data_IF_045463385115
#
_entry.id   IF_045463385115
#
_cell.length_a   1.000
_cell.length_b   1.000
_cell.length_c   1.000
_cell.angle_alpha   90.00
_cell.angle_beta   90.00
_cell.angle_gamma   90.00
#
_symmetry.space_group_name_H-M   'P 1'
#
loop_
_entity.id
_entity.type
_entity.pdbx_description
1 polymer ?
#
# COMPACT_ATOMS: atom_id res chain seq x y z
N UNK A 1 -4.40 14.27 17.62
CA UNK A 1 -3.03 13.46 18.43
C UNK A 1 -2.50 12.96 17.21
N UNK A 2 -2.92 12.31 16.37
CA UNK A 2 -2.23 11.22 15.13
C UNK A 2 -1.53 12.33 14.56
N UNK A 3 -2.05 13.28 14.07
CA UNK A 3 -1.56 14.27 13.17
C UNK A 3 -0.32 14.84 13.79
N UNK A 4 -0.19 15.38 14.69
CA UNK A 4 0.99 16.15 15.21
C UNK A 4 2.66 15.14 15.32
N UNK A 5 1.96 13.49 15.74
CA UNK A 5 2.93 12.39 15.72
C UNK A 5 3.53 12.54 13.89
N UNK A 6 2.66 12.29 13.46
CA UNK A 6 3.64 12.35 11.65
C UNK A 6 4.19 13.46 11.70
N UNK A 7 3.93 14.84 11.97
CA UNK A 7 4.47 15.66 11.49
C UNK A 7 5.98 16.30 12.29
N UNK A 8 5.81 15.16 13.04
CA UNK A 8 7.59 15.40 13.96
C UNK A 8 8.17 14.15 13.55
N UNK A 9 7.56 12.98 12.83
CA UNK A 9 8.35 11.77 12.33
C UNK A 9 9.24 12.73 10.84
N UNK A 10 7.97 12.66 10.37
CA UNK A 10 8.41 13.53 9.16
C UNK A 10 9.63 15.11 8.80
N UNK A 11 9.45 15.93 10.16
CA UNK A 11 10.52 16.63 10.71
C UNK A 11 12.22 16.06 10.73
N UNK A 12 12.21 14.54 11.51
CA UNK A 12 12.88 14.11 12.21
C UNK A 12 13.85 13.62 10.44
N UNK A 13 13.09 13.11 9.49
CA UNK A 13 13.36 12.54 7.99
C UNK A 13 13.91 13.91 7.44
N UNK A 14 12.98 15.07 7.52
CA UNK A 14 13.76 16.40 6.67
C UNK A 14 14.84 16.45 6.97
N UNK A 15 15.29 16.66 8.56
CA UNK A 15 16.36 17.22 8.81
C UNK A 15 17.54 15.81 8.92
N UNK A 16 17.22 15.22 8.62
CA UNK A 16 18.10 13.67 8.33
C UNK A 16 18.75 14.10 6.79
N UNK A 17 17.79 14.55 5.72
CA UNK A 17 17.88 14.49 4.27
C UNK A 17 18.33 15.93 4.04
N UNK A 18 18.52 16.88 4.86
CA UNK A 18 19.50 18.03 4.97
C UNK A 18 21.19 17.80 5.30
N UNK A 19 20.80 17.12 6.23
CA UNK A 19 22.52 16.59 7.19
C UNK A 19 23.07 15.70 5.79
N UNK A 20 22.40 14.72 5.23
CA UNK A 20 23.09 14.27 3.85
C UNK A 20 23.50 14.70 3.22
N UNK A 21 22.23 15.89 2.65
CA UNK A 21 22.37 16.70 1.45
C UNK A 21 22.68 15.96 0.08
N UNK A 22 21.40 16.53 -1.20
CA UNK A 22 21.72 15.93 -2.33
C UNK A 22 23.53 16.08 -3.01
N UNK A 23 24.07 15.57 -3.37
CA UNK A 23 25.66 15.71 -3.88
C UNK A 23 25.18 15.93 -5.35
N UNK A 24 24.24 16.81 -5.64
CA UNK A 24 24.30 17.32 -7.17
C UNK A 24 25.05 18.81 -7.41
N UNK A 25 25.40 19.70 -8.44
CA UNK A 25 26.07 20.91 -8.29
C UNK A 25 25.18 21.47 -9.57
N UNK A 26 23.34 21.64 -9.47
CA UNK A 26 22.73 22.26 -10.22
C UNK A 26 22.39 23.56 -9.77
N UNK A 27 22.73 24.09 -8.19
CA UNK A 27 22.29 25.54 -8.24
C UNK A 27 23.43 26.48 -8.57
N UNK A 28 23.48 27.57 -8.80
CA UNK A 28 24.15 28.60 -9.68
C UNK A 28 25.59 28.76 -9.23
N UNK A 29 25.19 28.28 -7.13
CA UNK A 29 26.53 28.42 -6.31
C UNK A 29 27.24 26.76 -6.68
N UNK A 30 27.36 26.19 -7.22
CA UNK A 30 27.48 25.05 -6.60
C UNK A 30 27.65 24.13 -5.89
N UNK A 31 26.32 24.77 -4.76
CA UNK A 31 26.09 24.19 -3.97
C UNK A 31 25.08 22.51 -4.51
N UNK A 32 24.34 21.86 -3.27
CA UNK A 32 23.46 20.99 -3.41
C UNK A 32 21.99 21.53 -3.49
N UNK A 33 21.39 21.43 -4.58
CA UNK A 33 20.26 21.89 -5.00
C UNK A 33 19.04 21.37 -3.43
N UNK A 34 19.46 20.81 -2.95
CA UNK A 34 18.27 20.48 -0.93
C UNK A 34 18.84 22.06 -0.57
N UNK A 35 19.58 22.85 -0.46
CA UNK A 35 19.61 23.63 0.43
C UNK A 35 19.21 25.42 -0.30
N UNK A 36 18.38 24.65 -1.61
CA UNK A 36 17.75 25.89 -2.21
C UNK A 36 16.18 26.14 -1.66
N UNK A 37 16.00 25.42 -1.04
CA UNK A 37 14.72 25.03 -0.59
C UNK A 37 14.67 25.44 1.13
N UNK A 38 13.58 25.74 1.84
CA UNK A 38 13.96 25.58 3.44
C UNK A 38 13.48 24.35 3.68
N UNK A 39 13.42 23.93 5.01
CA UNK A 39 12.83 23.01 5.82
C UNK A 39 11.18 23.02 5.89
N UNK A 40 10.66 23.91 5.90
CA UNK A 40 9.06 24.09 6.05
C UNK A 40 8.65 23.56 4.57
N UNK A 41 9.28 24.12 3.36
CA UNK A 41 9.01 23.71 1.84
C UNK A 41 8.90 22.04 2.01
N UNK A 42 10.09 21.51 2.50
CA UNK A 42 9.85 19.66 2.32
C UNK A 42 8.80 19.18 3.49
N UNK A 43 8.62 20.08 4.64
CA UNK A 43 8.02 19.27 5.72
C UNK A 43 6.36 19.32 4.48
N UNK A 44 5.91 20.42 4.34
CA UNK A 44 4.62 20.91 3.45
C UNK A 44 4.41 20.03 2.68
N UNK A 45 5.07 20.26 1.70
CA UNK A 45 5.14 19.36 0.74
C UNK A 45 4.84 17.53 0.73
N UNK A 46 6.15 17.21 1.82
CA UNK A 46 5.65 15.81 1.95
C UNK A 46 4.44 15.28 2.86
N UNK A 47 3.53 16.70 3.44
CA UNK A 47 2.66 16.31 4.59
C UNK A 47 1.39 16.81 3.54
N UNK A 48 1.59 17.21 2.64
CA UNK A 48 0.66 17.59 1.15
C UNK A 48 0.72 15.68 0.72
N UNK A 49 1.59 15.18 0.23
CA UNK A 49 1.67 14.03 -0.67
C UNK A 49 1.15 12.86 0.20
N UNK A 50 1.95 12.61 1.59
CA UNK A 50 1.29 11.95 2.74
C UNK A 50 -0.14 12.06 2.86
N UNK A 51 -1.18 13.04 2.63
CA UNK A 51 -2.69 13.34 2.41
C UNK A 51 -3.55 12.50 1.43
N UNK A 52 -2.65 13.09 0.48
CA UNK A 52 -3.06 12.15 -1.22
C UNK A 52 -3.35 10.52 -1.10
N UNK A 53 -4.68 10.07 -1.57
CA UNK A 53 -4.37 8.42 -1.94
C UNK A 53 -2.97 8.50 -3.01
N UNK A 54 -2.73 6.88 -3.37
CA UNK A 54 -1.81 6.54 -4.66
C UNK A 54 -2.56 6.91 -5.71
N UNK A 55 -3.66 7.27 -5.96
CA UNK A 55 -3.78 7.29 -7.81
C UNK A 55 -3.99 9.23 -7.63
N UNK A 56 -4.32 9.80 -6.81
CA UNK A 56 -3.84 11.15 -6.66
C UNK A 56 -2.20 11.71 -6.35
N UNK A 57 -1.56 11.00 -5.98
CA UNK A 57 -0.36 11.02 -5.56
C UNK A 57 0.07 11.20 -7.16
N UNK A 58 -0.37 9.65 -7.73
CA UNK A 58 0.73 9.25 -9.21
C UNK A 58 -0.09 10.52 -10.26
N UNK A 59 -1.23 11.21 -10.13
CA UNK A 59 -1.62 12.17 -10.94
C UNK A 59 -0.75 13.57 -10.93
N UNK A 60 -0.66 13.97 -9.67
CA UNK A 60 0.15 15.00 -9.27
C UNK A 60 1.91 14.55 -10.39
N UNK A 61 2.50 13.53 -10.05
CA UNK A 61 3.71 13.02 -10.35
C UNK A 61 3.42 12.70 -11.86
N UNK A 62 2.43 12.26 -12.29
CA UNK A 62 2.60 12.31 -13.85
C UNK A 62 2.19 13.86 -14.21
N UNK A 63 1.85 14.95 -13.84
CA UNK A 63 1.68 16.11 -14.60
C UNK A 63 3.02 16.73 -14.26
N UNK A 64 3.91 16.68 -12.97
CA UNK A 64 5.52 17.09 -12.94
C UNK A 64 5.91 15.94 -14.02
N UNK A 65 5.80 14.65 -14.23
CA UNK A 65 6.62 14.44 -15.53
C UNK A 65 6.06 14.86 -17.00
N UNK A 66 5.16 15.38 -17.10
CA UNK A 66 4.75 16.27 -18.26
C UNK A 66 5.48 17.66 -17.95
N UNK A 67 5.61 18.06 -16.86
CA UNK A 67 6.03 19.83 -17.44
C UNK A 67 7.68 19.49 -17.19
N UNK A 68 8.20 18.52 -16.64
CA UNK A 68 9.63 17.79 -16.93
C UNK A 68 10.19 17.64 -18.89
N UNK A 69 9.05 16.76 -18.81
CA UNK A 69 9.80 16.66 -20.67
C UNK A 69 9.67 17.86 -21.12
N UNK A 70 8.79 18.47 -21.12
CA UNK A 70 8.45 19.23 -22.00
C UNK A 70 9.83 21.08 -21.97
N UNK A 71 10.13 20.90 -21.18
CA UNK A 71 11.29 21.70 -21.10
C UNK A 71 12.20 21.22 -22.11
N UNK A 72 12.22 21.52 -22.73
CA UNK A 72 13.45 21.12 -23.83
C UNK A 72 14.69 22.71 -23.55
N UNK A 73 15.84 22.36 -22.81
CA UNK A 73 16.63 22.46 -23.15
C UNK A 73 17.40 22.41 -24.40
N UNK A 74 17.32 23.57 -25.87
CA UNK A 74 17.89 23.50 -27.06
C UNK A 74 20.20 23.36 -26.15
N UNK A 75 20.47 22.67 -26.27
CA UNK A 75 22.14 22.36 -26.11
C UNK A 75 22.58 23.21 -26.86
N UNK A 76 23.03 24.61 -26.48
CA UNK A 76 23.87 25.68 -27.73
C UNK A 76 25.32 24.79 -28.05
N UNK A 77 25.60 23.71 -27.60
CA UNK A 77 27.07 23.02 -28.05
C UNK A 77 26.99 22.76 -28.93
N UNK A 78 27.99 23.60 -29.98
CA UNK A 78 28.08 23.37 -31.64
C UNK A 78 28.83 22.19 -32.13
N UNK A 79 28.03 21.09 -31.56
CA UNK A 79 28.54 19.96 -32.27
C UNK A 79 27.39 19.01 -32.44
N UNK A 80 27.32 18.49 -34.04
CA UNK A 80 26.20 18.01 -34.62
C UNK A 80 24.93 17.41 -33.75
N UNK A 81 23.78 18.15 -34.12
CA UNK A 81 22.40 17.52 -32.90
C UNK A 81 22.13 16.16 -33.28
N UNK A 82 23.09 15.39 -32.53
CA UNK A 82 22.60 13.79 -32.48
C UNK A 82 21.53 13.53 -31.06
N UNK A 83 20.06 13.27 -32.12
CA UNK A 83 19.02 12.81 -31.65
C UNK A 83 19.43 12.38 -30.32
N UNK A 84 19.57 12.14 -29.09
CA UNK A 84 19.19 11.74 -28.01
C UNK A 84 18.20 10.83 -27.44
N UNK A 85 18.55 9.68 -27.77
CA UNK A 85 17.32 8.58 -27.21
C UNK A 85 16.98 8.47 -25.86
N UNK A 86 17.63 9.69 -25.04
CA UNK A 86 17.33 9.77 -23.47
C UNK A 86 17.07 11.27 -23.26
N UNK A 87 15.80 11.42 -23.32
CA UNK A 87 15.11 12.82 -23.14
C UNK A 87 15.74 13.22 -21.18
N UNK A 88 16.32 14.09 -21.18
CA UNK A 88 16.76 14.69 -19.70
C UNK A 88 15.50 15.40 -19.41
N UNK A 89 15.24 14.94 -18.19
CA UNK A 89 14.57 15.51 -17.19
C UNK A 89 14.32 16.53 -16.61
N UNK A 90 14.14 17.22 -16.01
CA UNK A 90 14.21 18.88 -15.30
C UNK A 90 13.30 18.89 -14.45
N UNK A 91 13.62 19.07 -12.87
CA UNK A 91 12.61 19.09 -11.98
C UNK A 91 12.70 20.37 -11.44
N UNK A 92 11.59 20.55 -10.73
CA UNK A 92 11.45 22.03 -10.38
C UNK A 92 10.09 21.83 -9.11
N UNK A 93 10.78 22.45 -8.20
CA UNK A 93 10.06 23.10 -7.12
C UNK A 93 9.52 24.54 -6.51
N UNK A 94 8.74 24.78 -6.68
CA UNK A 94 8.62 26.57 -6.59
C UNK A 94 9.37 27.14 -7.40
N UNK A 95 9.35 27.15 -9.00
CA UNK A 95 10.69 27.64 -10.09
C UNK A 95 12.14 27.36 -9.37
N UNK A 96 12.47 26.84 -8.73
CA UNK A 96 13.65 26.55 -8.35
C UNK A 96 13.75 25.07 -8.75
N UNK A 97 15.15 24.69 -9.96
CA UNK A 97 15.56 23.84 -10.65
C UNK A 97 16.44 22.59 -9.41
N UNK A 98 15.80 21.50 -9.03
CA UNK A 98 16.35 20.53 -8.77
C UNK A 98 16.32 19.08 -9.03
N UNK A 99 17.41 18.53 -8.09
CA UNK A 99 17.50 17.37 -8.79
C UNK A 99 16.44 16.16 -8.58
N UNK A 100 16.96 15.09 -9.05
CA UNK A 100 15.70 13.60 -8.88
C UNK A 100 15.89 13.44 -7.77
N UNK A 101 16.86 13.62 -7.03
CA UNK A 101 17.04 12.78 -5.90
C UNK A 101 16.27 13.35 -4.75
N UNK A 102 16.04 15.02 -5.24
CA UNK A 102 15.49 16.28 -3.91
C UNK A 102 14.03 15.96 -4.87
N UNK A 103 13.69 15.56 -6.05
CA UNK A 103 12.30 15.87 -6.25
C UNK A 103 11.93 14.54 -5.80
N UNK A 104 12.14 13.02 -5.76
CA UNK A 104 12.00 11.99 -5.24
C UNK A 104 11.33 12.30 -3.66
N UNK A 105 12.54 12.72 -3.15
CA UNK A 105 11.89 12.70 -1.32
C UNK A 105 11.23 14.01 -1.19
N UNK A 106 10.83 14.81 -1.49
CA UNK A 106 9.93 15.69 -1.54
C UNK A 106 8.43 15.40 -1.94
N UNK A 107 8.40 14.54 -2.58
CA UNK A 107 7.17 14.03 -3.01
C UNK A 107 7.09 12.32 -2.35
N UNK A 108 7.90 11.77 -1.47
CA UNK A 108 7.74 10.82 -0.66
C UNK A 108 7.59 9.65 -1.95
N UNK A 109 8.47 9.37 -3.29
CA UNK A 109 8.82 8.37 -4.09
C UNK A 109 9.74 7.28 -3.71
N UNK A 110 9.87 6.08 -4.28
CA UNK A 110 10.46 5.78 -4.11
C UNK A 110 11.34 5.58 -5.73
N UNK A 111 12.69 5.29 -6.10
CA UNK A 111 13.03 5.79 -7.18
C UNK A 111 12.24 4.70 -8.20
N UNK A 112 11.96 3.12 -8.40
CA UNK A 112 11.29 1.82 -9.02
C UNK A 112 9.78 3.07 -9.26
N UNK A 113 9.15 2.94 -8.49
CA UNK A 113 7.88 4.19 -8.34
C UNK A 113 7.67 4.69 -9.89
N UNK A 114 8.90 6.04 -9.27
CA UNK A 114 9.04 6.84 -10.15
C UNK A 114 9.13 6.24 -11.83
N UNK A 115 10.12 5.54 -11.81
CA UNK A 115 10.43 5.17 -13.39
C UNK A 115 9.07 4.10 -14.01
N UNK A 116 8.41 3.46 -13.34
CA UNK A 116 7.18 2.95 -13.42
C UNK A 116 6.20 3.84 -14.14
N UNK A 117 6.51 5.04 -13.30
CA UNK A 117 5.10 6.15 -13.87
C UNK A 117 5.39 7.28 -14.73
N UNK A 118 6.96 6.94 -15.44
CA UNK A 118 8.00 7.69 -16.37
C UNK A 118 7.18 6.48 -17.68
N UNK A 119 7.42 5.14 -17.25
CA UNK A 119 7.10 4.46 -18.41
C UNK A 119 5.44 4.14 -18.79
N UNK A 120 4.94 4.24 -17.48
CA UNK A 120 3.16 4.68 -17.70
C UNK A 120 3.04 6.10 -18.63
N UNK A 121 3.70 6.98 -18.35
CA UNK A 121 3.22 8.04 -18.84
C UNK A 121 3.95 8.07 -20.38
N UNK A 122 5.04 7.29 -20.81
CA UNK A 122 5.31 7.33 -22.66
C UNK A 122 4.21 6.46 -23.15
N UNK A 123 3.54 5.68 -22.19
CA UNK A 123 2.53 4.88 -23.52
C UNK A 123 1.09 5.46 -23.04
N UNK A 124 0.87 6.00 -21.99
CA UNK A 124 -0.45 6.60 -21.98
C UNK A 124 -0.95 7.95 -21.14
N UNK A 125 0.08 8.85 -21.48
CA UNK A 125 -0.13 10.06 -21.24
C UNK A 125 -0.48 10.58 -19.45
N UNK A 126 -1.49 11.28 -19.56
CA UNK A 126 -2.08 11.48 -18.08
C UNK A 126 -3.10 10.70 -17.70
N UNK A 127 -3.07 9.47 -18.38
CA UNK A 127 -4.17 8.52 -18.11
C UNK A 127 -4.27 7.85 -16.37
N UNK A 128 -5.01 7.94 -15.92
CA UNK A 128 -5.12 7.19 -14.61
C UNK A 128 -4.70 5.99 -14.42
N UNK A 129 -3.29 5.62 -13.71
CA UNK A 129 -2.98 4.59 -13.92
C UNK A 129 -3.94 3.42 -12.73
N UNK A 130 -4.29 2.10 -13.53
CA UNK A 130 -5.07 1.29 -12.96
C UNK A 130 -3.84 0.13 -11.96
N UNK A 131 -3.81 0.01 -11.32
CA UNK A 131 -3.03 -0.87 -10.85
C UNK A 131 -2.72 -2.28 -10.96
N UNK A 132 -2.29 -3.11 -11.03
CA UNK A 132 -2.75 -4.13 -12.10
C UNK A 132 -3.21 -5.53 -11.17
N UNK A 133 -2.95 -5.65 -9.93
CA UNK A 133 -3.57 -6.12 -8.73
C UNK A 133 -4.96 -5.47 -8.28
N UNK A 134 -5.34 -4.37 -9.54
CA UNK A 134 -6.55 -4.06 -8.71
C UNK A 134 -7.62 -4.95 -9.14
N UNK A 135 -8.68 -5.59 -8.44
CA UNK A 135 -9.68 -6.36 -8.77
C UNK A 135 -8.80 -7.82 -8.60
N UNK A 136 -7.69 -8.11 -8.34
CA UNK A 136 -7.15 -9.16 -8.51
C UNK A 136 -7.64 -9.91 -6.94
N UNK A 137 -8.16 -11.61 -6.95
CA UNK A 137 -8.54 -11.76 -5.69
C UNK A 137 -6.73 -12.76 -5.89
N UNK A 138 -6.10 -12.68 -4.23
CA UNK A 138 -5.33 -13.69 -4.48
C UNK A 138 -5.74 -14.81 -4.76
N UNK A 139 -4.71 -15.66 -5.43
CA UNK A 139 -4.81 -17.23 -5.88
C UNK A 139 -5.10 -18.06 -4.32
N UNK A 140 -4.74 -17.48 -3.39
CA UNK A 140 -5.11 -18.51 -2.33
C UNK A 140 -6.39 -17.54 -1.46
N UNK A 141 -7.41 -16.61 -2.41
CA UNK A 141 -8.65 -16.53 -2.06
C UNK A 141 -9.91 -17.32 -2.00
N UNK A 142 -10.43 -18.27 -1.38
CA UNK A 142 -11.66 -19.09 -1.32
C UNK A 142 -12.62 -18.32 -1.99
N UNK A 143 -13.23 -18.90 -3.03
CA UNK A 143 -14.64 -18.85 -3.62
C UNK A 143 -15.43 -18.70 -2.12
N UNK A 144 -16.32 -17.66 -2.02
CA UNK A 144 -17.81 -17.60 -1.61
C UNK A 144 -18.27 -18.90 -1.27
N UNK A 145 -18.23 -19.84 -2.62
CA UNK A 145 -19.19 -21.03 -2.77
C UNK A 145 -18.17 -22.16 -1.87
N UNK A 146 -17.22 -22.40 -1.99
CA UNK A 146 -16.24 -23.07 -0.88
C UNK A 146 -16.51 -22.60 0.61
N UNK A 147 -16.66 -21.24 1.23
CA UNK A 147 -16.70 -21.04 2.31
C UNK A 147 -17.69 -20.59 2.52
N UNK A 148 -19.15 -20.66 2.16
CA UNK A 148 -20.06 -20.79 2.54
C UNK A 148 -20.64 -21.94 3.18
N UNK A 149 -20.45 -23.02 2.90
CA UNK A 149 -20.84 -24.32 3.41
C UNK A 149 -20.05 -24.68 4.73
N UNK A 150 -18.69 -23.98 5.14
CA UNK A 150 -18.19 -24.23 6.37
C UNK A 150 -18.87 -22.74 7.22
N UNK A 151 -19.08 -22.26 6.76
CA UNK A 151 -19.95 -20.71 7.71
C UNK A 151 -20.91 -21.72 8.08
N UNK A 152 -21.92 -22.13 6.83
CA UNK A 152 -22.93 -23.11 7.60
C UNK A 152 -22.92 -24.06 8.35
N UNK A 153 -22.25 -24.97 8.43
CA UNK A 153 -21.79 -25.81 9.19
C UNK A 153 -20.99 -25.48 11.05
N UNK A 154 -20.03 -24.69 11.12
CA UNK A 154 -19.53 -23.90 11.84
C UNK A 154 -21.07 -23.48 12.99
N UNK A 155 -21.55 -22.70 12.14
CA UNK A 155 -23.06 -22.11 12.89
C UNK A 155 -23.80 -23.24 13.30
N UNK A 156 -24.61 -24.39 12.46
CA UNK A 156 -25.07 -25.38 13.01
C UNK A 156 -24.35 -26.23 14.26
N UNK A 157 -23.09 -26.56 13.88
CA UNK A 157 -22.87 -26.88 15.24
C UNK A 157 -22.45 -26.26 16.29
N UNK A 158 -22.80 -24.85 16.46
CA UNK A 158 -22.60 -24.20 17.41
C UNK A 158 -23.82 -23.64 17.83
N UNK A 159 -25.09 -23.98 17.19
CA UNK A 159 -25.80 -23.70 17.62
C UNK A 159 -26.89 -25.22 18.09
N UNK A 160 -26.56 -26.81 17.75
CA UNK A 160 -27.12 -27.63 17.90
C UNK A 160 -25.78 -27.76 19.60
N UNK A 161 -24.77 -27.69 19.87
CA UNK A 161 -23.87 -28.70 20.37
C UNK A 161 -23.28 -27.50 21.61
N UNK A 162 -23.31 -26.34 21.16
CA UNK A 162 -22.48 -25.55 22.24
C UNK A 162 -23.16 -25.22 22.85
N UNK A 163 -22.69 -25.51 24.52
CA UNK A 163 -23.38 -24.89 25.98
C UNK A 163 -22.91 -23.46 26.11
N UNK A 164 -24.57 -22.94 26.25
CA UNK A 164 -24.06 -21.32 26.96
C UNK A 164 -23.65 -21.27 28.12
N UNK A 165 -22.17 -20.40 28.30
CA UNK A 165 -22.02 -20.29 29.57
C UNK A 165 -22.51 -19.33 30.60
N UNK A 166 -23.19 -20.04 31.24
CA UNK A 166 -23.91 -19.03 32.50
C UNK A 166 -22.97 -18.09 33.31
N UNK A 167 -22.67 -17.14 33.23
CA UNK A 167 -21.83 -16.61 34.21
C UNK A 167 -20.79 -15.47 33.39
N UNK A 168 -20.19 -14.88 34.47
CA UNK A 168 -19.21 -13.55 33.90
C UNK A 168 -17.62 -14.16 33.67
N UNK A 169 -17.54 -14.48 32.66
CA UNK A 169 -15.88 -14.98 32.23
C UNK A 169 -15.17 -13.57 32.38
N UNK A 170 -13.93 -13.95 33.28
CA UNK A 170 -13.02 -12.49 33.09
C UNK A 170 -12.50 -12.44 32.29
N UNK A 171 -12.36 -11.06 32.18
CA UNK A 171 -11.69 -10.49 30.70
C UNK A 171 -13.17 -10.55 29.45
N UNK A 172 -13.78 -10.88 29.52
CA UNK A 172 -14.77 -10.71 28.31
C UNK A 172 -16.28 -9.79 28.61
N UNK A 173 -16.46 -8.57 27.62
CA UNK A 173 -17.46 -8.25 27.89
C UNK A 173 -18.93 -9.07 27.98
N UNK A 174 -19.73 -8.96 28.62
CA UNK A 174 -21.44 -9.30 28.74
C UNK A 174 -22.04 -10.43 27.22
N UNK A 175 -21.16 -11.13 26.84
CA UNK A 175 -21.97 -11.65 25.82
C UNK A 175 -22.11 -13.24 26.03
N UNK A 176 -23.01 -13.64 25.79
CA UNK A 176 -23.25 -15.13 25.82
C UNK A 176 -22.29 -15.75 25.03
N UNK A 177 -20.85 -16.06 25.47
CA UNK A 177 -19.93 -17.03 25.32
C UNK A 177 -20.66 -18.27 24.85
N UNK A 178 -20.53 -19.02 24.00
CA UNK A 178 -21.16 -19.95 24.00
C UNK A 178 -19.29 -21.45 23.95
N UNK A 179 -19.50 -22.26 24.13
CA UNK A 179 -18.36 -23.16 23.89
C UNK A 179 -19.06 -24.64 23.68
N UNK A 180 -18.09 -25.31 23.51
CA UNK A 180 -17.92 -26.66 22.23
C UNK A 180 -17.63 -27.64 23.40
N UNK A 181 -18.17 -28.30 23.87
CA UNK A 181 -18.55 -29.34 24.69
C UNK A 181 -16.53 -30.25 24.72
N UNK A 182 -16.49 -30.51 25.67
CA UNK A 182 -14.41 -30.92 25.52
C UNK A 182 -14.62 -31.94 25.10
N UNK A 183 -15.38 -32.98 24.41
CA UNK A 183 -15.14 -33.84 23.94
C UNK A 183 -15.08 -33.53 22.63
N UNK A 184 -15.55 -32.36 21.76
CA UNK A 184 -15.48 -31.97 20.42
C UNK A 184 -13.91 -31.27 20.06
N UNK A 185 -13.68 -31.52 19.31
CA UNK A 185 -12.43 -30.82 19.26
C UNK A 185 -12.28 -30.17 17.33
N UNK A 186 -11.64 -29.17 17.44
CA UNK A 186 -11.96 -28.32 15.80
C UNK A 186 -11.70 -29.20 14.99
N UNK A 187 -10.62 -29.87 15.05
CA UNK A 187 -10.19 -31.02 14.09
C UNK A 187 -10.83 -32.46 13.97
N UNK A 188 -11.75 -32.39 14.80
CA UNK A 188 -12.74 -33.53 14.68
C UNK A 188 -13.89 -33.18 13.97
N UNK A 189 -14.35 -32.01 14.37
CA UNK A 189 -15.52 -31.22 13.85
C UNK A 189 -14.84 -30.82 12.16
N UNK A 190 -13.27 -30.69 12.02
CA UNK A 190 -13.54 -30.48 10.47
C UNK A 190 -13.43 -32.06 9.82
N UNK A 191 -12.75 -32.81 9.93
CA UNK A 191 -12.96 -34.17 9.82
C UNK A 191 -14.14 -34.86 9.20
N UNK A 192 -15.19 -34.19 10.02
CA UNK A 192 -17.03 -34.58 10.23
C UNK A 192 -17.30 -33.57 8.61
N UNK A 193 -17.22 -32.47 8.75
CA UNK A 193 -17.17 -31.57 7.68
C UNK A 193 -16.25 -32.23 6.38
N UNK A 194 -15.51 -32.49 6.08
CA UNK A 194 -14.90 -32.89 5.29
C UNK A 194 -15.67 -34.29 4.79
N UNK A 195 -15.85 -35.18 5.59
CA UNK A 195 -16.39 -36.48 5.39
C UNK A 195 -17.65 -36.34 4.21
N UNK A 196 -18.45 -35.42 4.89
CA UNK A 196 -19.52 -34.70 4.66
C UNK A 196 -20.00 -34.24 2.86
N UNK A 197 -18.40 -33.88 2.77
CA UNK A 197 -18.43 -32.46 1.59
C UNK A 197 -18.00 -33.60 0.47
N UNK A 198 -17.06 -35.06 1.19
CA UNK A 198 -16.61 -35.80 0.41
C UNK A 198 -17.93 -36.77 0.03
N UNK A 199 -18.80 -37.03 0.87
CA UNK A 199 -19.76 -38.09 0.58
C UNK A 199 -20.89 -37.20 -0.55
N UNK A 200 -21.26 -35.78 -0.41
CA UNK A 200 -21.59 -35.23 -1.49
C UNK A 200 -21.11 -34.81 -2.91
N UNK A 201 -20.08 -35.17 -3.07
CA UNK A 201 -19.02 -35.28 -4.18
C UNK A 201 -18.58 -33.96 -4.37
N UNK A 202 -18.61 -32.99 -3.22
CA UNK A 202 -18.38 -31.70 -2.88
C UNK A 202 -16.76 -31.03 -2.43
N UNK A 203 -16.42 -30.15 -2.96
CA UNK A 203 -14.98 -29.72 -2.47
C UNK A 203 -15.07 -29.31 -1.44
N UNK A 204 -14.18 -29.81 -0.41
CA UNK A 204 -13.81 -28.85 1.18
C UNK A 204 -12.54 -27.89 1.38
N UNK A 205 -13.02 -27.18 2.56
CA UNK A 205 -11.24 -26.37 2.87
C UNK A 205 -10.63 -26.92 3.10
N UNK A 206 -9.14 -27.05 3.74
CA UNK A 206 -8.27 -27.59 4.85
C UNK A 206 -8.19 -27.09 5.75
N UNK A 207 -7.92 -27.72 6.98
CA UNK A 207 -7.65 -27.71 8.06
C UNK A 207 -7.47 -26.01 8.87
N UNK A 208 -6.39 -25.86 7.90
CA UNK A 208 -6.20 -24.26 8.38
C UNK A 208 -6.97 -23.04 8.21
N UNK A 209 -7.75 -23.43 6.85
CA UNK A 209 -8.51 -22.26 6.34
C UNK A 209 -9.85 -22.21 6.86
N UNK A 210 -9.92 -23.72 7.67
CA UNK A 210 -11.42 -23.83 8.67
C UNK A 210 -10.98 -23.56 9.76
N UNK A 211 -9.91 -23.85 10.19
CA UNK A 211 -9.46 -22.96 11.81
C UNK A 211 -9.65 -21.88 11.98
N UNK A 212 -9.50 -20.76 10.62
CA UNK A 212 -9.08 -19.11 10.35
C UNK A 212 -10.74 -18.82 10.28
N UNK A 213 -11.62 -19.49 9.55
CA UNK A 213 -12.93 -19.19 9.44
C UNK A 213 -13.65 -19.59 10.77
N UNK A 214 -13.10 -20.34 11.82
CA UNK A 214 -13.75 -20.76 13.18
C UNK A 214 -13.37 -19.20 13.81
N UNK A 215 -12.07 -19.10 13.85
CA UNK A 215 -11.66 -18.05 14.75
C UNK A 215 -12.66 -16.61 14.88
N UNK A 216 -12.94 -16.52 13.15
CA UNK A 216 -13.44 -15.49 13.05
C UNK A 216 -15.28 -15.39 13.36
N UNK A 217 -15.59 -16.56 13.17
CA UNK A 217 -17.06 -16.45 13.38
C UNK A 217 -17.49 -16.96 14.82
N UNK A 218 -16.71 -17.61 15.30
CA UNK A 218 -16.71 -17.84 17.33
C UNK A 218 -15.51 -17.50 17.60
N UNK A 219 -14.79 -16.06 17.86
CA UNK A 219 -14.00 -15.54 18.70
C UNK A 219 -14.14 -15.75 20.37
N UNK A 220 -13.22 -16.46 20.76
CA UNK A 220 -13.21 -17.18 22.24
C UNK A 220 -12.42 -15.75 22.78
#
# INVERSE_FOLDING_TARGET
MYQKVISRLEKVKVERFFKETCKCKLAEDEKPCSLTLTLDDFVDCRSNCSELSSTELDLVILGAIQCSLNCHESSTSGRAEKERQNTRMAYYYHGKRICMRTFLFLHCLQKNQFYSLVKHYRKNDLSLRVHGNKKRLPSSASSTKTVEPVIKFILNVAKEQALILLGRVPGFKRINVKLLPSNLTKHGLWRTYADICTSAGEAYVGYSKFCDLWKQLCPL
#
